data_IF_825710456741
#
_entry.id   IF_825710456741
#
_cell.length_a   1.000
_cell.length_b   1.000
_cell.length_c   1.000
_cell.angle_alpha   90.00
_cell.angle_beta   90.00
_cell.angle_gamma   90.00
#
_symmetry.space_group_name_H-M   'P 1'
#
loop_
_entity.id
_entity.type
_entity.pdbx_description
1 polymer ?
#
# COMPACT_ATOMS: atom_id res chain seq x y z
N UNK A 1 -7.09 -8.49 -9.92
CA UNK A 1 -6.23 -8.34 -8.69
C UNK A 1 -7.15 -8.96 -7.40
N UNK A 2 -6.93 -9.69 -6.30
CA UNK A 2 -7.78 -9.03 -4.68
C UNK A 2 -7.31 -9.05 -3.89
N UNK A 3 -7.43 -8.18 -2.96
CA UNK A 3 -7.14 -7.65 -1.87
C UNK A 3 -7.70 -8.26 -0.58
N UNK A 4 -7.19 -8.72 0.30
CA UNK A 4 -7.62 -9.40 1.83
C UNK A 4 -7.57 -8.88 2.69
N UNK A 5 -7.89 -8.24 3.18
CA UNK A 5 -8.07 -7.01 4.58
C UNK A 5 -8.49 -7.43 5.93
N UNK A 6 -9.99 -8.05 5.88
CA UNK A 6 -10.25 -9.24 6.96
C UNK A 6 -10.14 -10.20 7.02
N UNK A 7 -9.01 -10.55 7.86
CA UNK A 7 -8.06 -11.50 8.70
C UNK A 7 -6.66 -11.16 8.29
N UNK A 8 -5.90 -11.83 7.69
CA UNK A 8 -4.70 -12.00 6.91
C UNK A 8 -4.23 -11.36 6.07
N UNK A 9 -3.67 -10.00 6.46
CA UNK A 9 -3.57 -8.99 5.13
C UNK A 9 -2.92 -9.85 3.83
N UNK A 10 -3.76 -9.79 2.45
CA UNK A 10 -2.96 -10.98 1.86
C UNK A 10 -3.49 -9.98 0.43
N UNK A 11 -2.67 -9.85 -0.56
CA UNK A 11 -2.83 -9.98 -2.05
C UNK A 11 -2.84 -10.99 -2.99
N UNK A 12 -3.83 -10.93 -3.97
CA UNK A 12 -3.95 -12.69 -4.57
C UNK A 12 -3.74 -11.89 -6.23
N UNK A 13 -2.89 -12.30 -7.06
CA UNK A 13 -2.77 -11.79 -8.70
C UNK A 13 -3.35 -13.19 -9.31
N UNK A 14 -3.86 -13.35 -9.93
CA UNK A 14 -4.20 -14.50 -11.15
C UNK A 14 -4.76 -15.58 -10.49
N UNK A 15 -4.91 -15.90 -9.13
CA UNK A 15 -5.39 -16.44 -8.26
C UNK A 15 -3.64 -16.96 -7.35
N UNK A 16 -3.02 -16.46 -7.68
CA UNK A 16 -1.66 -16.67 -6.79
C UNK A 16 -1.34 -15.77 -5.85
N UNK A 17 -0.80 -16.05 -4.47
CA UNK A 17 -0.67 -15.24 -3.34
C UNK A 17 0.34 -14.79 -3.92
N UNK A 18 0.36 -13.33 -3.30
CA UNK A 18 1.66 -12.44 -3.52
C UNK A 18 2.45 -11.66 -2.02
N UNK A 19 3.60 -12.77 -2.08
CA UNK A 19 4.30 -12.49 -0.99
C UNK A 19 4.07 -11.46 -0.43
N UNK A 20 3.82 -10.68 0.70
CA UNK A 20 3.91 -9.34 1.18
C UNK A 20 5.09 -9.61 2.06
N UNK A 21 5.89 -8.94 2.43
CA UNK A 21 6.85 -8.30 3.37
C UNK A 21 6.36 -8.17 4.75
N UNK A 22 7.05 -9.02 5.92
CA UNK A 22 6.52 -9.14 7.46
C UNK A 22 6.44 -7.75 7.80
N UNK A 23 6.82 -6.34 7.42
CA UNK A 23 6.94 -5.50 7.90
C UNK A 23 5.68 -5.08 8.66
N UNK A 24 5.36 -5.26 9.71
CA UNK A 24 4.12 -4.29 10.02
C UNK A 24 3.53 -2.71 9.65
N UNK A 25 4.68 -2.25 9.51
CA UNK A 25 4.25 -0.56 8.71
C UNK A 25 3.75 -1.04 7.32
N UNK A 26 4.57 -1.69 6.72
CA UNK A 26 3.85 -1.71 5.49
C UNK A 26 2.67 -2.54 5.37
N UNK A 27 2.53 -3.07 5.85
CA UNK A 27 1.18 -3.94 5.90
C UNK A 27 -0.15 -2.77 6.40
N UNK A 28 0.32 -2.06 7.30
CA UNK A 28 -0.23 -0.94 7.86
C UNK A 28 -0.61 -0.14 6.59
N UNK A 29 0.51 0.67 6.20
CA UNK A 29 0.49 1.22 4.91
C UNK A 29 0.10 0.95 3.76
N UNK A 30 0.13 -0.31 3.48
CA UNK A 30 -0.96 -0.83 2.57
C UNK A 30 -2.69 -1.11 2.69
N UNK A 31 -2.81 -1.44 4.01
CA UNK A 31 -4.21 -1.30 4.18
C UNK A 31 -4.72 0.22 4.50
N UNK A 32 -4.05 0.90 5.01
CA UNK A 32 -4.90 2.34 4.86
C UNK A 32 -4.75 3.21 3.31
N UNK A 33 -3.48 2.46 2.99
CA UNK A 33 -3.87 3.52 1.26
C UNK A 33 -4.75 2.62 0.37
N UNK A 34 -5.49 1.60 0.67
CA UNK A 34 -6.40 1.06 0.31
C UNK A 34 -7.69 1.48 0.96
N UNK A 35 -7.81 1.79 1.85
CA UNK A 35 -8.86 2.53 2.91
C UNK A 35 -9.21 3.98 1.98
N UNK A 36 -7.61 4.43 1.87
CA UNK A 36 -8.23 5.85 1.67
C UNK A 36 -8.84 6.45 0.33
N UNK A 37 -9.68 7.26 0.40
CA UNK A 37 -10.75 7.85 -0.59
C UNK A 37 -10.02 8.84 -1.49
N UNK A 38 -8.78 9.51 -0.79
CA UNK A 38 -7.83 10.27 -1.36
C UNK A 38 -6.75 10.17 -1.94
N UNK A 39 -6.05 10.40 -2.27
CA UNK A 39 -3.78 10.51 -2.70
C UNK A 39 -3.89 11.09 -1.14
N UNK A 40 -2.88 10.74 -0.49
CA UNK A 40 -2.50 11.06 1.17
C UNK A 40 -1.10 11.34 0.96
N UNK A 41 -0.88 12.31 1.71
CA UNK A 41 0.75 13.40 1.67
C UNK A 41 1.78 11.83 2.25
N UNK A 42 3.10 12.34 1.72
CA UNK A 42 4.37 11.40 2.52
C UNK A 42 4.40 11.80 3.71
N UNK A 43 4.29 12.90 4.38
CA UNK A 43 4.04 13.59 4.98
C UNK A 43 3.20 13.14 6.55
N UNK A 44 2.11 13.28 6.17
CA UNK A 44 0.66 12.21 6.54
C UNK A 44 0.40 10.99 7.00
N UNK A 45 1.65 10.48 6.06
CA UNK A 45 1.94 8.94 6.41
C UNK A 45 3.09 8.74 7.13
N UNK A 46 4.17 9.55 7.26
CA UNK A 46 5.61 9.54 7.86
C UNK A 46 4.45 9.83 9.87
N UNK A 47 3.51 10.69 9.79
CA UNK A 47 3.10 11.08 10.87
C UNK A 47 2.28 10.12 11.52
N UNK A 48 1.66 9.38 10.81
CA UNK A 48 0.48 8.22 10.88
C UNK A 48 1.50 6.69 11.48
N UNK A 49 2.46 6.65 10.92
CA UNK A 49 2.89 5.57 10.57
C UNK A 49 4.90 5.60 11.52
N UNK A 50 4.71 6.69 11.49
CA UNK A 50 6.61 7.07 12.01
C UNK A 50 6.40 8.18 12.96
N UNK A 51 6.35 7.65 14.10
CA UNK A 51 6.03 8.70 15.25
C UNK A 51 7.93 9.23 16.37
N UNK A 52 8.69 8.44 15.54
CA UNK A 52 10.16 8.72 15.75
C UNK A 52 11.07 9.26 15.44
N UNK A 53 12.49 9.88 15.74
CA UNK A 53 13.25 10.68 15.10
C UNK A 53 14.23 10.23 14.04
N UNK A 54 13.86 9.00 13.81
CA UNK A 54 14.64 8.30 12.70
C UNK A 54 14.26 8.22 11.54
N UNK A 55 15.00 8.80 10.19
CA UNK A 55 14.33 9.42 9.22
C UNK A 55 13.10 8.77 8.47
N UNK A 56 12.02 9.48 8.27
CA UNK A 56 10.69 8.98 8.36
C UNK A 56 10.51 8.19 6.68
N UNK A 57 11.19 9.20 6.32
CA UNK A 57 10.96 10.04 4.42
C UNK A 57 11.36 8.56 3.87
N UNK A 58 12.54 8.17 4.62
CA UNK A 58 13.82 7.22 4.00
C UNK A 58 12.69 5.63 4.71
N UNK A 59 12.37 5.30 5.61
CA UNK A 59 11.82 4.16 6.08
C UNK A 59 10.50 4.43 5.33
N UNK A 60 9.56 5.30 4.89
CA UNK A 60 8.50 5.54 3.88
C UNK A 60 8.69 5.26 1.92
N UNK A 61 9.74 5.45 2.15
CA UNK A 61 10.41 5.63 0.35
C UNK A 61 10.87 4.12 0.28
N UNK A 62 11.17 3.67 1.34
CA UNK A 62 11.66 2.08 1.11
C UNK A 62 9.97 1.14 1.21
N UNK A 63 9.53 1.21 2.18
CA UNK A 63 7.82 0.49 2.18
C UNK A 63 6.95 0.92 0.91
N UNK A 64 7.37 2.03 0.09
CA UNK A 64 7.01 2.40 -1.14
C UNK A 64 7.24 1.59 -2.51
N UNK A 65 8.92 1.30 -2.29
CA UNK A 65 9.33 0.74 -2.89
C UNK A 65 9.31 -1.06 -2.91
N UNK A 66 9.12 -1.37 -1.62
CA UNK A 66 8.46 -2.83 -1.45
C UNK A 66 7.06 -2.47 -1.97
N UNK A 67 6.24 -2.21 -1.48
CA UNK A 67 4.96 -1.90 -2.09
C UNK A 67 4.71 -1.80 -3.58
N UNK A 68 5.66 -1.06 -4.37
CA UNK A 68 5.77 -1.12 -5.62
C UNK A 68 5.94 -2.67 -6.47
N UNK A 69 7.05 -3.02 -5.68
CA UNK A 69 7.47 -4.49 -6.47
C UNK A 69 6.76 -5.86 -5.93
N UNK A 70 5.74 -5.68 -5.19
CA UNK A 70 4.35 -6.35 -4.36
C UNK A 70 3.29 -6.50 -5.43
N UNK A 71 2.67 -4.95 -5.90
CA UNK A 71 1.57 -4.70 -6.57
C UNK A 71 1.89 -4.05 -7.79
N UNK A 72 2.76 -3.65 -8.28
CA UNK A 72 2.87 -3.24 -9.91
C UNK A 72 3.10 -4.08 -10.24
N UNK A 73 2.68 -3.64 -12.02
CA UNK A 73 2.89 -4.86 -12.59
C UNK A 73 3.63 -3.66 -14.44
N UNK A 74 4.12 -4.52 -15.01
CA UNK A 74 4.82 -3.97 -15.90
C UNK A 74 4.29 -3.16 -17.09
N UNK A 75 2.69 -3.46 -17.53
CA UNK A 75 1.67 -2.64 -18.12
C UNK A 75 1.07 -1.23 -17.06
N UNK A 76 0.67 -1.82 -15.58
CA UNK A 76 0.15 -1.11 -14.67
C UNK A 76 0.73 -0.72 -13.23
N UNK A 77 1.09 0.32 -13.47
CA UNK A 77 1.48 1.24 -11.87
C UNK A 77 0.20 1.24 -11.28
N UNK A 78 0.10 0.25 -9.97
CA UNK A 78 -0.60 0.29 -9.15
C UNK A 78 -0.40 1.37 -7.85
N UNK A 79 0.53 1.63 -7.33
CA UNK A 79 1.00 2.71 -6.62
C UNK A 79 1.59 4.06 -7.42
N UNK A 80 0.38 5.19 -7.36
CA UNK A 80 0.42 6.46 -8.01
C UNK A 80 1.20 7.33 -6.84
N UNK A 81 2.01 7.89 -7.34
CA UNK A 81 2.85 8.95 -6.82
C UNK A 81 2.52 10.31 -7.55
N UNK A 82 1.96 11.21 -6.93
CA UNK A 82 2.20 12.75 -7.92
C UNK A 82 2.34 13.84 -6.40
N UNK A 83 3.63 14.29 -6.97
CA UNK A 83 4.69 14.95 -5.89
C UNK A 83 4.83 14.47 -5.03
N UNK A 84 4.13 15.01 -3.53
CA UNK A 84 4.25 14.35 -2.06
C UNK A 84 3.16 13.49 -1.77
N UNK A 85 2.27 13.21 -2.93
CA UNK A 85 0.65 12.82 -2.15
C UNK A 85 1.23 11.22 -3.15
N UNK A 86 0.64 10.15 -2.40
CA UNK A 86 1.00 8.75 -2.74
C UNK A 86 -0.63 7.74 -2.61
N UNK A 87 -1.45 7.89 -4.10
CA UNK A 87 -2.52 6.83 -4.01
C UNK A 87 -2.45 5.35 -4.43
N UNK A 88 -3.33 4.44 -4.08
CA UNK A 88 -3.25 3.26 -4.54
C UNK A 88 -4.13 3.03 -5.74
N UNK A 89 -3.94 3.14 -6.76
CA UNK A 89 -5.09 2.74 -7.83
C UNK A 89 -6.00 1.28 -7.72
N UNK A 90 -6.93 1.20 -7.01
CA UNK A 90 -7.50 -0.05 -6.88
C UNK A 90 -8.55 -0.77 -8.04
N UNK A 91 -8.56 0.59 -9.26
CA UNK A 91 -9.23 0.30 -10.85
C UNK A 91 -8.80 -1.33 -10.99
N UNK A 92 -9.73 -2.40 -11.25
CA UNK A 92 -9.71 -3.56 -11.57
C UNK A 92 -9.04 -4.66 -10.35
N UNK A 93 -9.38 -3.91 -8.82
CA UNK A 93 -8.74 -4.51 -7.63
C UNK A 93 -10.24 -4.77 -6.81
N UNK A 94 -10.60 -6.03 -6.76
CA UNK A 94 -11.71 -6.53 -5.68
C UNK A 94 -10.64 -6.46 -4.36
N UNK A 95 -11.60 -5.49 -3.26
CA UNK A 95 -11.05 -4.92 -1.87
C UNK A 95 -12.59 -5.80 -1.31
N UNK A 96 -11.94 -7.13 -0.49
CA UNK A 96 -12.96 -6.92 0.51
C UNK A 96 -13.55 -6.53 1.45
N UNK A 97 -12.64 -5.33 1.89
CA UNK A 97 -13.12 -4.28 2.48
C UNK A 97 -14.22 -3.47 2.51
N UNK A 98 -14.12 -3.19 0.91
CA UNK A 98 -15.03 -2.06 -0.08
C UNK A 98 -15.91 -2.38 -0.57
N UNK A 99 -15.99 -4.19 -0.96
CA UNK A 99 -17.23 -5.04 -1.58
C UNK A 99 -18.36 -5.26 -0.18
N UNK A 100 -19.33 -3.88 0.63
CA UNK A 100 -20.29 -4.45 0.79
C UNK A 100 -21.44 -4.57 0.11
#
# INVERSE_FOLDING_TARGET
MSLRLFGPLAIVRDSVPVVLPASRKLRALLAYLTLAPHPVSRSRLCELLWDVPNDPRGELRWCLSKLRAALDEPDLRRVETEGDAVALRLADTRVDALET
#
